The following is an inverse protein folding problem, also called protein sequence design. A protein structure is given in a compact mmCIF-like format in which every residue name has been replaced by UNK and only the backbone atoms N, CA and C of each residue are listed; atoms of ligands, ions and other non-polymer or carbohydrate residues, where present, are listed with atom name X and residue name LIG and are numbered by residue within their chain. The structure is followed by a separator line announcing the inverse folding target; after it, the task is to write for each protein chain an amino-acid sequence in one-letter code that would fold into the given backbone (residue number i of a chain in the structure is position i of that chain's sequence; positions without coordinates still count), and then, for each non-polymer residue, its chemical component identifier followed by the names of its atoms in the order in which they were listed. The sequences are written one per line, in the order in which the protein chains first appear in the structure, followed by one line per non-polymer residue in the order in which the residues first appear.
data_IF_289106408067
#
_entry.id   IF_289106408067
#
_cell.length_a   1.000
_cell.length_b   1.000
_cell.length_c   1.000
_cell.angle_alpha   90.00
_cell.angle_beta   90.00
_cell.angle_gamma   90.00
#
_symmetry.space_group_name_H-M   'P 1'
#
loop_
_entity.id
_entity.type
_entity.pdbx_description
1 polymer ?
#
# COMPACT_ATOMS: atom_id res chain seq x y z
N UNK A 1 4.63 -10.11 6.12
CA UNK A 1 4.28 -8.60 5.67
C UNK A 1 2.76 -9.19 5.06
N UNK A 2 3.26 -9.86 4.08
CA UNK A 2 1.90 -10.06 2.93
C UNK A 2 0.83 -10.84 2.87
N UNK A 3 0.63 -11.71 4.03
CA UNK A 3 -0.71 -11.85 4.90
C UNK A 3 -1.25 -10.46 5.21
N UNK A 4 -0.71 -9.45 6.30
CA UNK A 4 -0.80 -8.62 6.72
C UNK A 4 -1.42 -7.44 5.82
N UNK A 5 -0.67 -6.95 4.74
CA UNK A 5 -0.94 -6.56 3.77
C UNK A 5 -1.95 -6.64 2.87
N UNK A 6 -2.41 -7.72 2.65
CA UNK A 6 -3.39 -8.52 1.77
C UNK A 6 -4.66 -7.90 2.82
N UNK A 7 -4.48 -8.52 4.11
CA UNK A 7 -5.64 -8.06 4.58
C UNK A 7 -6.18 -6.14 5.13
N UNK A 8 -4.57 -5.63 5.19
CA UNK A 8 -4.95 -3.83 5.01
C UNK A 8 -5.65 -3.92 3.43
N UNK A 9 -5.54 -4.57 2.92
CA UNK A 9 -5.79 -3.85 1.48
C UNK A 9 -7.76 -4.22 1.31
N UNK A 10 -7.90 -5.38 1.43
CA UNK A 10 -9.28 -5.94 1.47
C UNK A 10 -10.16 -5.04 2.69
N UNK A 11 -9.64 -4.82 4.27
CA UNK A 11 -10.15 -3.96 4.98
C UNK A 11 -10.91 -2.64 4.61
N UNK A 12 -10.76 -2.08 3.67
CA UNK A 12 -11.50 -1.21 2.84
C UNK A 12 -12.74 -1.36 2.49
N UNK A 13 -13.09 -2.70 2.84
CA UNK A 13 -14.18 -3.22 2.50
C UNK A 13 -15.51 -3.61 3.85
N UNK A 14 -16.59 -3.66 4.26
CA UNK A 14 -17.36 -4.29 5.42
C UNK A 14 -17.19 -5.57 5.46
N UNK A 15 -16.19 -5.79 5.93
CA UNK A 15 -16.42 -7.14 6.10
C UNK A 15 -16.55 -7.67 8.22
N UNK A 16 -16.82 -8.96 8.16
CA UNK A 16 -17.37 -9.15 9.31
C UNK A 16 -17.09 -9.26 10.79
N UNK A 17 -15.97 -9.87 10.29
CA UNK A 17 -14.29 -10.23 10.85
C UNK A 17 -13.30 -11.34 10.25
N UNK A 18 -12.36 -11.12 10.94
CA UNK A 18 -11.25 -11.56 10.35
C UNK A 18 -10.91 -13.23 9.64
N UNK A 19 -12.14 -14.16 10.83
CA UNK A 19 -12.19 -15.25 10.48
C UNK A 19 -12.81 -15.82 9.05
N UNK A 20 -13.73 -14.52 8.66
CA UNK A 20 -14.47 -14.90 7.12
C UNK A 20 -13.68 -14.04 5.94
N UNK A 21 -12.17 -14.18 6.42
CA UNK A 21 -11.65 -13.95 5.59
C UNK A 21 -10.98 -15.17 5.26
N UNK A 22 -10.65 -15.54 3.69
CA UNK A 22 -9.84 -16.93 2.94
C UNK A 22 -8.88 -16.17 2.60
N UNK A 23 -7.61 -16.94 2.35
CA UNK A 23 -6.21 -16.80 1.95
C UNK A 23 -6.22 -17.51 0.51
N UNK A 24 -5.67 -17.07 -0.50
CA UNK A 24 -5.02 -17.80 -1.46
C UNK A 24 -3.92 -17.69 -1.47
N UNK A 25 -2.57 -18.74 -1.35
CA UNK A 25 -1.32 -18.41 -1.37
C UNK A 25 -0.32 -18.89 -2.67
N UNK A 26 0.44 -18.61 -3.31
CA UNK A 26 1.30 -19.19 -4.11
C UNK A 26 2.76 -18.50 -4.16
N UNK A 27 3.49 -19.70 -4.09
CA UNK A 27 4.73 -19.47 -3.47
C UNK A 27 5.96 -19.82 -4.54
N UNK A 28 6.66 -19.33 -4.53
CA UNK A 28 7.29 -19.45 -6.08
C UNK A 28 9.20 -19.44 -5.28
N UNK A 29 10.18 -20.36 -5.87
CA UNK A 29 10.92 -20.74 -5.43
C UNK A 29 11.56 -21.63 -6.27
N UNK A 30 13.35 -21.06 -6.50
CA UNK A 30 14.09 -22.08 -7.32
C UNK A 30 14.02 -23.54 -6.90
N UNK A 31 13.75 -23.60 -5.50
CA UNK A 31 14.01 -25.21 -4.96
C UNK A 31 15.51 -26.14 -5.39
N UNK A 32 16.51 -25.04 -5.58
CA UNK A 32 17.51 -25.70 -6.69
C UNK A 32 18.64 -26.34 -5.54
N UNK A 33 18.59 -26.15 -4.25
CA UNK A 33 19.55 -26.13 -3.44
C UNK A 33 19.28 -25.77 -1.93
N UNK A 34 19.82 -26.53 -0.54
CA UNK A 34 19.49 -26.30 0.37
C UNK A 34 18.72 -25.08 1.57
N UNK A 35 19.41 -23.86 0.94
CA UNK A 35 19.13 -22.89 1.44
C UNK A 35 17.57 -21.93 0.81
N UNK A 36 17.20 -22.76 -0.75
CA UNK A 36 16.45 -22.10 -0.80
C UNK A 36 14.79 -23.12 -0.56
N UNK A 37 15.35 -24.25 -0.02
CA UNK A 37 14.45 -25.12 0.65
C UNK A 37 14.23 -24.83 2.14
N UNK A 38 14.94 -24.60 2.75
CA UNK A 38 14.83 -24.31 3.96
C UNK A 38 14.60 -22.19 4.12
N UNK A 39 14.45 -21.94 3.09
CA UNK A 39 14.21 -20.96 3.35
C UNK A 39 12.38 -20.69 2.75
N UNK A 40 11.88 -21.36 2.17
CA UNK A 40 10.79 -21.97 1.65
C UNK A 40 9.75 -22.31 2.82
N UNK A 41 10.48 -23.71 3.37
CA UNK A 41 10.18 -23.75 4.57
C UNK A 41 9.86 -22.89 5.71
N UNK A 42 10.65 -22.11 5.85
CA UNK A 42 10.15 -21.19 6.70
C UNK A 42 9.75 -19.96 6.45
N UNK A 43 9.56 -19.67 5.87
CA UNK A 43 8.38 -19.05 5.06
C UNK A 43 6.56 -19.67 5.09
N UNK A 44 6.83 -20.84 4.84
CA UNK A 44 5.38 -21.40 5.42
C UNK A 44 5.31 -21.65 6.69
N UNK A 45 6.23 -21.84 7.38
CA UNK A 45 6.20 -22.10 8.65
C UNK A 45 5.42 -20.29 9.32
N UNK A 46 6.65 -19.43 9.21
CA UNK A 46 5.96 -18.49 9.58
C UNK A 46 4.34 -17.75 9.38
N UNK A 47 4.46 -18.37 8.33
CA UNK A 47 3.22 -17.83 7.64
C UNK A 47 2.01 -18.58 8.61
N UNK A 48 1.80 -19.59 8.38
CA UNK A 48 1.20 -20.90 8.60
C UNK A 48 0.84 -20.38 10.45
N UNK A 49 1.76 -20.77 11.49
CA UNK A 49 2.20 -20.56 12.90
C UNK A 49 2.10 -19.38 13.63
N UNK A 50 2.88 -18.29 13.33
CA UNK A 50 2.81 -16.94 13.42
C UNK A 50 2.10 -16.26 13.20
N UNK A 51 1.38 -15.79 11.72
CA UNK A 51 0.00 -15.12 11.73
C UNK A 51 -0.79 -15.55 11.14
N UNK A 52 -1.33 -16.97 10.52
CA UNK A 52 -2.45 -16.92 10.09
C UNK A 52 -2.93 -17.54 11.63
N UNK A 53 -2.52 -18.71 11.88
CA UNK A 53 -3.06 -18.62 13.68
C UNK A 53 -3.31 -17.81 14.24
N UNK A 54 -2.59 -16.59 14.24
CA UNK A 54 -3.08 -16.05 15.25
C UNK A 54 -3.89 -15.09 14.84
N UNK A 55 -4.18 -14.68 14.28
CA UNK A 55 -5.49 -13.47 13.45
C UNK A 55 -6.37 -14.91 12.84
N UNK A 56 -6.51 -16.32 13.37
CA UNK A 56 -7.98 -16.83 12.72
C UNK A 56 -8.07 -16.76 11.49
N UNK A 57 -7.68 -16.19 10.60
CA UNK A 57 -7.44 -16.60 8.77
C UNK A 57 -7.14 -18.13 8.26
N UNK A 58 -7.32 -18.31 7.51
CA UNK A 58 -7.43 -19.31 6.47
C UNK A 58 -6.68 -19.27 5.14
N UNK A 59 -5.77 -20.65 4.77
CA UNK A 59 -5.50 -20.46 3.50
C UNK A 59 -5.73 -21.83 3.14
N UNK A 60 -7.02 -21.57 2.34
CA UNK A 60 -8.02 -22.97 1.94
C UNK A 60 -7.04 -23.51 0.63
N UNK A 61 -6.61 -22.68 -0.02
CA UNK A 61 -6.43 -22.92 -1.26
C UNK A 61 -5.11 -22.41 -1.70
N UNK A 62 -3.86 -22.95 -1.91
CA UNK A 62 -2.48 -22.39 -2.64
C UNK A 62 -2.02 -22.88 -3.86
N UNK A 63 -1.15 -22.89 -4.43
CA UNK A 63 0.00 -23.58 -5.17
C UNK A 63 1.68 -23.11 -5.34
N UNK A 64 2.34 -23.81 -5.44
CA UNK A 64 4.01 -24.07 -5.49
C UNK A 64 4.18 -23.74 -7.36
N UNK A 65 5.47 -23.25 -7.02
CA UNK A 65 6.20 -22.82 -8.31
C UNK A 65 7.59 -23.34 -7.85
N UNK A 66 7.82 -24.54 -8.17
CA UNK A 66 9.20 -24.82 -7.62
C UNK A 66 10.28 -25.10 -8.43
N UNK A 67 10.16 -24.30 -9.76
CA UNK A 67 11.07 -24.52 -10.97
C UNK A 67 11.22 -23.21 -11.54
N UNK A 68 11.41 -22.23 -10.74
CA UNK A 68 11.27 -20.99 -10.87
C UNK A 68 12.95 -20.32 -11.59
N UNK A 69 13.40 -21.09 -12.30
CA UNK A 69 15.05 -20.98 -12.91
C UNK A 69 15.11 -20.96 -13.94
N UNK A 70 15.85 -20.29 -15.08
CA UNK A 70 16.00 -20.46 -16.29
C UNK A 70 17.37 -21.05 -16.45
N UNK A 71 18.42 -21.67 -17.40
CA UNK A 71 19.37 -21.88 -17.57
C UNK A 71 19.62 -21.92 -19.12
N UNK A 72 20.61 -21.45 -19.27
CA UNK A 72 20.89 -21.48 -20.81
C UNK A 72 22.63 -21.86 -21.34
N UNK A 73 23.29 -21.81 -21.83
CA UNK A 73 24.56 -21.96 -22.54
C UNK A 73 25.01 -20.86 -23.32
N UNK A 74 26.25 -20.02 -23.05
CA UNK A 74 26.59 -19.08 -24.00
C UNK A 74 28.14 -18.98 -23.61
N UNK A 75 28.75 -19.05 -24.92
CA UNK A 75 30.09 -19.59 -24.84
C UNK A 75 30.51 -20.57 -24.30
N UNK A 76 30.07 -21.38 -24.62
CA UNK A 76 30.29 -22.96 -23.67
C UNK A 76 29.79 -22.50 -21.65
N UNK A 77 29.75 -21.85 -21.43
CA UNK A 77 29.47 -21.89 -20.06
C UNK A 77 27.86 -21.71 -20.05
N UNK A 78 27.14 -22.35 -18.96
CA UNK A 78 26.18 -22.37 -18.01
C UNK A 78 25.76 -21.22 -17.88
N UNK A 79 25.38 -20.82 -17.97
CA UNK A 79 24.69 -19.45 -16.80
C UNK A 79 22.89 -19.67 -16.60
N UNK A 80 22.47 -19.41 -15.43
CA UNK A 80 21.16 -19.83 -14.90
C UNK A 80 21.06 -18.19 -14.03
N UNK A 81 19.46 -17.74 -14.66
CA UNK A 81 19.02 -16.91 -13.25
C UNK A 81 18.11 -17.50 -12.24
N UNK A 82 17.66 -17.17 -11.40
CA UNK A 82 17.14 -18.17 -10.09
C UNK A 82 15.85 -16.90 -9.80
N UNK A 83 14.69 -17.19 -9.56
CA UNK A 83 14.02 -15.92 -8.90
C UNK A 83 13.93 -16.25 -7.80
N UNK A 84 14.32 -15.20 -6.76
CA UNK A 84 14.07 -15.44 -5.14
C UNK A 84 12.57 -16.10 -4.78
N UNK A 85 12.80 -16.58 -3.55
CA UNK A 85 11.62 -17.09 -2.82
C UNK A 85 10.73 -15.63 -2.60
N UNK A 86 9.37 -16.26 -3.24
CA UNK A 86 8.55 -14.85 -3.50
C UNK A 86 7.36 -15.59 -2.82
N UNK A 87 6.37 -15.29 -2.28
CA UNK A 87 4.95 -15.00 -1.53
C UNK A 87 4.05 -14.48 -2.53
N UNK A 88 3.49 -14.91 -2.83
CA UNK A 88 2.16 -13.65 -3.44
C UNK A 88 0.55 -14.12 -2.75
N UNK A 89 -0.09 -13.13 -1.96
CA UNK A 89 -1.02 -13.66 -0.90
C UNK A 89 -2.55 -12.54 -1.74
N UNK A 90 -3.40 -13.30 -2.22
CA UNK A 90 -4.94 -13.15 -2.58
C UNK A 90 -5.72 -12.83 -0.91
N UNK A 91 -6.22 -12.12 -0.69
CA UNK A 91 -7.80 -12.20 0.41
C UNK A 91 -8.62 -12.16 -0.55
N UNK A 92 -9.75 -12.70 0.44
CA UNK A 92 -11.20 -12.54 -0.40
C UNK A 92 -12.04 -13.06 1.47
N UNK A 93 -13.04 -12.21 0.88
CA UNK A 93 -14.29 -12.03 1.78
C UNK A 93 -15.74 -11.91 1.35
N UNK A 94 -16.43 -12.12 1.44
CA UNK A 94 -18.18 -11.46 1.83
C UNK A 94 -17.88 -10.08 2.42
N UNK A 95 -18.72 -9.34 1.40
CA UNK A 95 -19.35 -8.22 2.16
C UNK A 95 -20.24 -8.04 2.50
N UNK A 96 -21.00 -7.59 3.25
CA UNK A 96 -22.05 -7.60 4.11
C UNK A 96 -23.49 -5.88 3.74
N UNK A 97 -22.59 -5.06 3.04
CA UNK A 97 -22.66 -3.80 2.53
C UNK A 97 -22.13 -3.63 1.53
N UNK A 98 -22.68 -3.64 0.18
CA UNK A 98 -21.69 -2.87 -0.83
C UNK A 98 -21.80 -1.06 -0.90
N UNK A 99 -22.54 -0.45 0.39
CA UNK A 99 -22.68 0.58 -0.11
C UNK A 99 -21.63 1.35 0.74
N UNK A 100 -21.05 0.90 1.92
CA UNK A 100 -20.24 0.74 2.98
C UNK A 100 -18.25 0.81 2.05
N UNK A 101 -18.41 0.35 1.03
CA UNK A 101 -17.06 0.04 0.67
C UNK A 101 -16.35 1.51 0.54
N UNK A 102 -15.37 1.67 0.75
CA UNK A 102 -13.94 2.69 0.94
C UNK A 102 -13.85 2.79 -0.21
N UNK A 103 -13.15 3.84 -0.95
CA UNK A 103 -12.40 4.15 -2.05
C UNK A 103 -10.85 4.18 -1.75
N UNK A 104 -9.90 4.11 -2.46
CA UNK A 104 -8.58 4.48 -2.00
C UNK A 104 -8.32 6.09 -3.26
N UNK A 105 -9.61 7.06 -2.53
CA UNK A 105 -9.67 8.01 -3.56
C UNK A 105 -9.79 9.14 -2.46
N UNK A 106 -9.46 10.17 -2.74
CA UNK A 106 -9.62 11.57 -1.92
C UNK A 106 -10.71 11.93 -2.24
N UNK A 107 -11.60 12.79 -1.22
CA UNK A 107 -12.59 13.10 -1.41
C UNK A 107 -12.27 14.56 -1.65
N UNK A 108 -12.40 15.59 -3.01
CA UNK A 108 -12.41 16.77 -2.95
C UNK A 108 -13.30 17.75 -1.86
N UNK A 109 -13.05 18.15 -0.61
CA UNK A 109 -13.65 18.43 0.58
C UNK A 109 -12.77 19.15 1.27
N UNK A 110 -12.56 20.41 1.30
CA UNK A 110 -11.44 21.16 2.35
C UNK A 110 -12.15 21.14 4.29
N UNK A 111 -13.02 20.76 4.08
CA UNK A 111 -13.79 20.18 5.81
C UNK A 111 -13.11 18.90 5.85
N UNK A 112 -11.84 17.97 6.00
CA UNK A 112 -11.66 17.27 5.86
C UNK A 112 -10.07 17.16 5.98
N UNK A 113 -9.78 16.06 6.94
CA UNK A 113 -7.90 15.98 7.26
C UNK A 113 -8.10 14.51 6.62
N UNK A 114 -6.39 14.61 6.43
CA UNK A 114 -6.36 13.26 5.83
C UNK A 114 -5.01 12.59 7.37
N UNK A 115 -5.36 11.33 7.70
CA UNK A 115 -5.41 10.84 9.05
C UNK A 115 -4.31 9.80 8.57
N UNK A 116 -3.02 9.25 8.58
CA UNK A 116 -2.24 7.80 9.43
C UNK A 116 -2.48 7.33 9.90
N UNK A 117 -2.70 6.25 10.00
CA UNK A 117 -2.87 4.92 10.86
C UNK A 117 -1.27 4.58 11.54
N UNK A 118 -0.15 4.47 11.88
CA UNK A 118 0.60 3.32 11.75
C UNK A 118 0.62 2.63 12.37
N UNK A 119 0.92 1.56 12.07
CA UNK A 119 1.20 -0.22 12.58
C UNK A 119 2.45 -0.74 12.56
N UNK A 120 3.50 0.45 12.60
CA UNK A 120 4.83 0.15 12.79
C UNK A 120 5.69 -0.30 13.97
N UNK A 121 4.90 1.00 14.89
CA UNK A 121 5.18 0.46 16.39
C UNK A 121 6.67 1.45 16.25
N UNK A 122 6.84 2.89 15.28
CA UNK A 122 7.32 3.55 15.48
C UNK A 122 9.08 3.03 14.59
N UNK A 123 8.55 1.97 14.00
CA UNK A 123 10.37 1.77 13.06
C UNK A 123 10.25 1.76 11.92
N UNK A 124 10.75 2.51 10.89
CA UNK A 124 10.93 3.42 9.79
C UNK A 124 12.27 2.21 8.85
N UNK A 125 11.84 0.68 9.11
CA UNK A 125 12.78 -0.12 8.56
C UNK A 125 12.83 -0.26 6.57
N UNK A 126 13.71 0.26 6.05
CA UNK A 126 14.12 0.09 4.33
C UNK A 126 14.43 -0.84 3.81
N UNK A 127 14.72 -1.94 4.42
CA UNK A 127 15.04 -2.96 3.78
C UNK A 127 14.56 -3.97 2.66
N UNK A 128 14.84 -4.15 1.56
CA UNK A 128 13.93 -4.41 0.29
C UNK A 128 12.79 -3.67 -0.06
N UNK A 129 12.79 -2.51 0.21
CA UNK A 129 11.92 -1.28 -0.06
C UNK A 129 12.30 -0.94 -1.48
N UNK A 130 11.18 -0.09 -2.48
CA UNK A 130 11.78 0.61 -3.69
C UNK A 130 12.90 1.52 -3.52
N UNK A 131 12.70 2.35 -2.29
CA UNK A 131 13.96 3.11 -2.33
C UNK A 131 15.17 2.47 -2.01
N UNK A 132 15.15 2.20 -1.37
CA UNK A 132 16.61 0.97 -1.28
C UNK A 132 17.14 -0.01 -2.60
N UNK A 133 16.17 -0.15 -3.15
CA UNK A 133 16.35 -0.58 -4.70
C UNK A 133 16.96 -0.02 -5.17
N UNK A 134 16.30 1.54 -5.82
CA UNK A 134 16.51 3.32 -6.25
C UNK A 134 17.74 3.27 -5.83
N UNK A 135 17.90 3.75 -4.68
CA UNK A 135 19.40 3.87 -3.92
C UNK A 135 20.46 2.67 -4.00
N UNK A 136 19.81 1.82 -4.48
CA UNK A 136 20.91 0.68 -4.17
C UNK A 136 21.49 0.82 -2.71
N UNK A 137 20.85 0.93 -1.52
CA UNK A 137 21.36 0.91 0.01
C UNK A 137 21.37 -0.82 0.11
N UNK A 138 22.43 -0.94 1.22
CA UNK A 138 22.75 -2.12 1.67
C UNK A 138 22.20 -2.16 3.32
N UNK A 139 20.17 -1.53 3.25
CA UNK A 139 19.97 -1.42 4.30
C UNK A 139 19.22 -3.20 4.50
N UNK A 140 19.54 -3.78 5.77
CA UNK A 140 19.22 -4.95 5.66
C UNK A 140 17.66 -5.44 6.91
N UNK A 141 17.61 -4.36 7.46
CA UNK A 141 16.43 -4.65 8.05
C UNK A 141 14.99 -4.29 7.52
N UNK A 142 14.38 -5.24 6.73
CA UNK A 142 12.93 -5.67 6.51
C UNK A 142 11.80 -5.06 6.96
N UNK A 143 10.71 -4.29 6.75
CA UNK A 143 9.80 -4.61 7.57
C UNK A 143 9.17 -5.80 7.74
N UNK A 144 8.57 -5.69 9.10
CA UNK A 144 7.67 -7.20 9.80
C UNK A 144 7.03 -6.60 10.66
N UNK A 145 5.89 -7.85 11.11
CA UNK A 145 4.83 -7.51 11.98
C UNK A 145 5.33 -7.87 13.51
N UNK A 146 5.45 -6.64 13.91
CA UNK A 146 5.66 -7.22 15.48
C UNK A 146 4.99 -6.50 16.44
N UNK A 147 3.58 -6.55 16.03
CA UNK A 147 2.43 -6.63 17.05
C UNK A 147 1.43 -6.95 16.45
N UNK A 148 0.67 -8.12 16.17
CA UNK A 148 -0.30 -9.46 15.44
C UNK A 148 -1.67 -8.70 16.63
N UNK A 149 -1.30 -8.11 17.53
CA UNK A 149 -2.55 -7.72 18.56
C UNK A 149 -3.22 -6.33 18.02
N UNK A 150 -2.36 -5.32 18.00
CA UNK A 150 -2.21 -3.88 17.38
C UNK A 150 -3.19 -3.93 16.16
N UNK A 151 -2.49 -5.27 15.28
CA UNK A 151 -3.48 -5.24 13.71
C UNK A 151 -4.69 -5.57 13.80
N UNK A 152 -4.89 -6.92 15.36
CA UNK A 152 -6.26 -7.23 15.01
C UNK A 152 -6.90 -5.93 16.15
N UNK A 153 -6.80 -5.46 16.44
CA UNK A 153 -7.19 -4.24 17.26
C UNK A 153 -7.85 -3.19 16.36
N UNK A 154 -6.49 -2.99 15.45
CA UNK A 154 -6.51 -2.26 14.03
C UNK A 154 -7.56 -2.38 13.09
N UNK A 155 -8.08 -3.90 12.74
CA UNK A 155 -9.13 -4.54 11.90
C UNK A 155 -10.41 -4.31 12.57
N UNK A 156 -10.86 -4.47 13.96
CA UNK A 156 -11.66 -4.25 14.36
C UNK A 156 -12.18 -2.43 14.47
N UNK A 157 -11.11 -1.66 15.01
CA UNK A 157 -11.52 0.10 14.43
C UNK A 157 -11.82 0.29 13.13
N UNK A 158 -11.22 -0.13 12.47
CA UNK A 158 -11.48 0.21 11.21
C UNK A 158 -12.89 -0.30 10.57
N UNK A 159 -13.15 -1.26 10.37
CA UNK A 159 -14.51 -2.02 10.17
C UNK A 159 -15.98 -1.48 11.19
N UNK A 160 -15.59 -0.76 12.22
CA UNK A 160 -16.72 0.11 12.93
C UNK A 160 -16.52 0.94 12.39
N UNK A 161 -15.44 1.65 12.48
CA UNK A 161 -15.52 2.93 11.20
C UNK A 161 -16.22 2.98 10.20
N UNK A 162 -15.47 2.02 9.35
CA UNK A 162 -16.85 1.84 8.01
C UNK A 162 -18.17 1.88 8.22
N UNK A 163 -18.66 0.93 9.10
CA UNK A 163 -19.66 0.42 9.50
C UNK A 163 -20.61 2.08 9.81
N UNK A 164 -20.11 2.78 10.15
CA UNK A 164 -20.63 4.14 10.82
C UNK A 164 -20.16 4.99 9.67
N UNK A 165 -19.96 4.90 8.67
CA UNK A 165 -19.54 5.93 7.42
C UNK A 165 -18.96 7.22 8.07
N UNK A 166 -18.19 6.72 8.97
CA UNK A 166 -16.82 7.80 9.39
C UNK A 166 -15.50 8.29 8.69
N UNK A 167 -15.36 6.81 7.65
CA UNK A 167 -14.26 7.12 6.67
C UNK A 167 -14.34 7.64 5.57
N UNK A 168 -14.07 8.75 4.71
CA UNK A 168 -14.64 8.96 3.25
C UNK A 168 -13.34 8.55 2.40
N UNK A 169 -12.06 8.26 2.70
CA UNK A 169 -11.12 7.53 1.96
C UNK A 169 -9.92 6.47 2.44
N UNK A 170 -9.83 5.45 1.97
CA UNK A 170 -8.97 4.08 3.01
C UNK A 170 -7.94 3.78 1.58
N UNK A 171 -6.52 3.94 2.04
CA UNK A 171 -5.91 3.35 1.34
C UNK A 171 -4.49 2.86 2.36
N UNK A 172 -3.90 1.24 2.06
CA UNK A 172 -3.34 0.61 2.47
C UNK A 172 -2.02 1.17 2.42
N UNK A 173 -0.74 1.24 3.36
CA UNK A 173 0.65 1.79 2.68
C UNK A 173 1.11 0.46 1.96
N UNK A 174 1.81 0.51 1.11
CA UNK A 174 2.37 -0.45 0.11
C UNK A 174 3.67 -0.16 -0.52
N UNK A 175 4.47 -0.60 -1.54
CA UNK A 175 5.16 -0.40 -2.45
C UNK A 175 5.54 1.24 -2.34
N UNK A 176 6.55 1.68 -2.10
CA UNK A 176 6.74 3.10 -2.25
C UNK A 176 6.49 4.03 -1.02
N UNK A 177 5.66 2.89 -0.08
CA UNK A 177 5.26 3.76 1.57
C UNK A 177 4.51 4.53 1.60
N UNK A 178 4.34 5.55 2.31
CA UNK A 178 3.17 6.58 2.37
C UNK A 178 3.30 7.67 1.50
N UNK A 179 4.74 8.14 1.07
CA UNK A 179 4.40 9.26 0.16
C UNK A 179 3.35 8.39 -1.24
N UNK A 180 3.79 7.67 -1.47
CA UNK A 180 2.96 6.64 -2.64
C UNK A 180 1.06 6.67 -2.63
N UNK A 181 0.90 5.92 -1.25
CA UNK A 181 -0.06 6.17 -0.92
C UNK A 181 -1.28 7.60 -0.72
N UNK A 182 -0.52 8.62 -0.41
CA UNK A 182 -0.94 10.00 -0.45
C UNK A 182 -1.20 10.14 -2.44
N UNK A 183 -0.07 10.08 -2.51
CA UNK A 183 -0.21 10.36 -4.28
C UNK A 183 -0.86 9.70 -4.98
N UNK A 184 -1.26 8.30 -5.27
CA UNK A 184 -1.90 7.40 -5.47
C UNK A 184 -3.72 7.80 -5.36
N UNK A 185 -3.63 8.08 -4.05
CA UNK A 185 -5.36 8.69 -3.28
C UNK A 185 -5.44 10.12 -3.64
N UNK A 186 -4.11 10.95 -4.17
CA UNK A 186 -4.45 12.20 -4.64
C UNK A 186 -4.90 12.20 -6.28
N UNK A 187 -4.20 11.05 -6.80
CA UNK A 187 -4.39 10.86 -8.57
C UNK A 187 -5.76 10.21 -8.51
N UNK A 188 -6.25 9.44 -7.98
CA UNK A 188 -7.30 9.23 -8.61
C UNK A 188 -8.45 10.02 -7.85
N UNK A 189 -8.26 10.77 -6.86
CA UNK A 189 -9.43 12.50 -6.58
C UNK A 189 -9.55 13.41 -7.41
N UNK A 190 -8.21 13.27 -8.18
CA UNK A 190 -7.88 14.81 -8.43
C UNK A 190 -7.61 15.91 -8.12
N UNK A 191 -7.03 15.38 -6.72
CA UNK A 191 -6.84 16.64 -5.83
C UNK A 191 -5.50 17.04 -5.55
N UNK A 192 -5.17 18.02 -5.20
CA UNK A 192 -3.99 18.95 -4.69
C UNK A 192 -3.83 18.31 -3.15
N UNK A 193 -2.65 18.16 -1.96
CA UNK A 193 -2.54 18.04 -0.87
C UNK A 193 -1.61 18.33 -0.28
N UNK A 194 -1.65 19.51 0.73
CA UNK A 194 -0.48 19.91 1.68
C UNK A 194 -0.07 18.81 2.61
N UNK A 195 0.83 18.32 2.88
CA UNK A 195 1.69 17.33 3.72
C UNK A 195 2.26 17.93 4.82
N UNK A 196 1.58 18.00 6.16
CA UNK A 196 2.59 18.79 7.22
C UNK A 196 3.49 17.30 7.89
N UNK A 197 4.44 17.38 8.36
CA UNK A 197 5.02 15.93 8.89
C UNK A 197 5.93 16.82 9.78
N UNK A 198 5.46 16.11 11.39
CA UNK A 198 6.10 17.08 12.38
C UNK A 198 7.55 16.96 12.33
N UNK A 199 7.61 17.86 13.25
CA UNK A 199 9.44 18.55 13.71
C UNK A 199 10.28 17.17 14.11
N UNK A 200 9.76 16.67 14.56
CA UNK A 200 10.34 15.31 15.47
C UNK A 200 10.71 14.20 14.41
N UNK A 201 10.41 14.37 13.52
CA UNK A 201 10.57 13.19 12.75
C UNK A 201 12.16 13.20 12.38
N UNK A 202 13.27 12.41 12.92
CA UNK A 202 14.64 12.24 12.50
C UNK A 202 15.43 12.27 10.87
N UNK A 203 14.50 11.33 10.27
CA UNK A 203 14.98 10.93 9.03
C UNK A 203 13.34 10.59 8.01
N UNK A 204 13.28 11.71 7.75
CA UNK A 204 11.86 12.38 6.89
C UNK A 204 11.89 11.11 5.67
N UNK A 205 13.05 10.95 5.04
CA UNK A 205 13.26 10.07 3.89
C UNK A 205 12.84 8.77 3.95
N UNK A 206 12.85 8.05 5.53
CA UNK A 206 12.61 7.11 6.21
C UNK A 206 11.11 6.95 6.43
N UNK A 207 10.87 7.95 7.02
CA UNK A 207 9.08 7.97 7.07
C UNK A 207 7.97 7.71 6.30
N UNK A 208 9.17 8.33 4.98
CA UNK A 208 7.70 8.78 3.90
C UNK A 208 7.63 7.67 2.99
N UNK A 209 9.24 7.04 2.73
CA UNK A 209 9.81 5.60 1.84
C UNK A 209 9.42 4.31 2.54
N UNK A 210 9.19 4.01 3.78
CA UNK A 210 9.62 2.55 4.69
C UNK A 210 8.22 1.91 3.86
N UNK A 211 7.83 1.03 4.30
CA UNK A 211 7.10 -0.32 3.77
C UNK A 211 6.29 -0.61 4.71
N UNK A 212 6.66 -0.26 6.06
CA UNK A 212 5.99 -1.25 7.24
C UNK A 212 4.29 -0.98 7.05
N UNK A 213 4.10 -1.53 8.48
CA UNK A 213 2.37 -1.76 7.73
C UNK A 213 1.97 -0.30 8.27
N UNK A 214 0.57 0.01 7.56
CA UNK A 214 -0.19 1.49 7.66
C UNK A 214 -0.75 1.62 6.77
N UNK A 215 -2.09 2.92 7.08
CA UNK A 215 -3.11 3.15 6.54
C UNK A 215 -3.22 4.52 5.90
N UNK A 216 -3.77 4.97 5.14
CA UNK A 216 -3.85 6.53 5.08
C UNK A 216 -5.67 6.66 5.11
N UNK A 217 -6.29 7.39 6.01
CA UNK A 217 -7.47 7.25 5.99
C UNK A 217 -7.71 9.17 5.59
N UNK A 218 -9.14 9.46 5.03
CA UNK A 218 -9.68 10.57 4.92
C UNK A 218 -10.88 11.31 5.51
N UNK A 219 -10.96 11.71 6.39
CA UNK A 219 -11.97 12.18 7.51
C UNK A 219 -12.67 13.33 7.49
N UNK A 220 -13.96 13.45 7.52
CA UNK A 220 -14.45 14.85 7.89
C UNK A 220 -13.59 15.79 9.65
N UNK A 221 -13.55 16.82 9.23
CA UNK A 221 -13.22 17.58 10.48
C UNK A 221 -14.22 17.46 12.05
N UNK A 222 -15.40 17.28 11.25
CA UNK A 222 -16.93 17.04 12.68
C UNK A 222 -16.29 15.42 13.10
N UNK A 223 -16.00 14.40 12.70
CA UNK A 223 -15.55 13.37 13.36
C UNK A 223 -14.12 13.22 13.78
N UNK A 224 -13.34 13.94 13.36
CA UNK A 224 -11.62 13.58 13.52
C UNK A 224 -11.44 13.33 14.50
N UNK A 225 -11.92 13.91 15.65
CA UNK A 225 -11.96 13.77 17.11
C UNK A 225 -12.17 12.78 17.39
N UNK A 226 -13.42 12.04 17.26
CA UNK A 226 -14.00 10.53 17.53
C UNK A 226 -13.06 9.81 16.75
N UNK A 227 -13.12 9.76 15.37
CA UNK A 227 -12.01 8.66 14.56
C UNK A 227 -10.33 8.46 15.28
N UNK A 228 -9.81 9.33 15.31
CA UNK A 228 -8.26 9.64 16.13
C UNK A 228 -8.77 9.01 17.56
N UNK A 229 -9.77 9.38 18.60
CA UNK A 229 -10.38 8.90 19.75
C UNK A 229 -10.32 6.77 19.98
N UNK A 230 -11.06 6.81 18.74
CA UNK A 230 -11.08 5.09 18.33
C UNK A 230 -9.97 4.50 18.40
N UNK A 231 -9.02 5.09 17.39
CA UNK A 231 -7.64 4.20 16.95
C UNK A 231 -6.95 4.53 18.41
N UNK A 232 -6.66 5.41 18.84
CA UNK A 232 -6.33 5.52 20.25
C UNK A 232 -6.90 4.75 21.47
N UNK A 233 -7.96 4.90 22.06
CA UNK A 233 -8.55 3.86 22.63
C UNK A 233 -7.99 2.36 22.21
N UNK A 234 -7.97 1.60 21.28
CA UNK A 234 -7.61 0.35 20.70
C UNK A 234 -5.60 0.67 20.82
N UNK A 235 -5.28 0.86 21.12
CA UNK A 235 -3.76 1.60 21.38
C UNK A 235 -3.03 1.74 19.51
N UNK A 236 -3.90 2.19 19.08
CA UNK A 236 -3.39 2.36 17.39
C UNK A 236 -2.93 3.63 17.46
N UNK A 237 -1.41 3.90 16.78
CA UNK A 237 -0.67 5.67 16.75
C UNK A 237 -1.24 6.11 15.35
N UNK A 238 -1.94 7.28 15.32
CA UNK A 238 -2.78 8.04 14.50
C UNK A 238 -2.00 9.25 14.60
N UNK A 239 -2.10 9.95 13.12
CA UNK A 239 -1.37 11.55 12.95
C UNK A 239 -2.13 12.08 11.96
N UNK A 240 -2.63 13.18 12.25
CA UNK A 240 -3.26 14.04 11.04
C UNK A 240 -2.18 14.36 10.57
N UNK A 241 -1.88 14.32 8.78
CA UNK A 241 -0.50 14.47 8.27
C UNK A 241 -0.89 15.40 7.16
N UNK A 242 -1.84 15.11 6.67
CA UNK A 242 -2.64 16.31 5.50
C UNK A 242 -3.62 16.55 5.06
N UNK A 243 -3.86 17.86 4.29
CA UNK A 243 -5.48 18.36 4.04
C UNK A 243 -5.30 18.73 2.70
N UNK A 244 -6.79 18.59 1.91
CA UNK A 244 -6.85 18.94 0.69
C UNK A 244 -6.31 20.28 0.48
N UNK A 245 -5.70 20.65 -0.69
CA UNK A 245 -5.45 22.15 -1.69
C UNK A 245 -6.73 22.57 -2.79
N UNK A 246 -6.22 23.79 -2.83
CA UNK A 246 -7.53 24.07 -4.13
C UNK A 246 -6.16 24.30 -5.45
N UNK A 247 -5.37 23.87 -5.40
CA UNK A 247 -4.08 24.38 -6.25
C UNK A 247 -3.41 23.29 -7.25
N UNK A 248 -4.26 21.92 -6.85
CA UNK A 248 -3.61 20.41 -7.88
C UNK A 248 -2.20 20.57 -7.50
N UNK A 249 -1.42 21.13 -6.41
CA UNK A 249 -0.48 20.86 -6.47
C UNK A 249 0.24 20.00 -5.09
N UNK A 250 1.10 19.00 -4.97
CA UNK A 250 1.42 18.26 -3.82
C UNK A 250 2.24 19.26 -3.52
N UNK A 251 2.17 19.60 -1.98
CA UNK A 251 2.95 20.09 -1.26
C UNK A 251 3.09 19.69 -0.12
N UNK A 252 4.90 19.55 0.19
CA UNK A 252 5.36 18.91 1.61
C UNK A 252 6.21 19.91 2.19
N UNK A 253 5.62 20.09 3.27
CA UNK A 253 5.77 21.11 4.11
C UNK A 253 6.98 20.91 5.51
N UNK A 254 7.88 21.34 6.54
CA UNK A 254 8.50 20.96 7.47
C UNK A 254 8.75 22.53 7.84
N UNK A 255 7.88 22.12 9.10
CA UNK A 255 7.86 23.54 10.40
C UNK A 255 7.02 24.95 9.66
N UNK A 256 6.07 24.32 8.42
CA UNK A 256 5.41 25.47 7.92
C UNK A 256 6.34 25.80 6.47
N UNK A 257 7.53 25.44 6.54
CA UNK A 257 8.09 25.98 4.93
C UNK A 257 7.43 24.94 4.40
N UNK A 258 7.52 25.40 2.97
CA UNK A 258 7.57 24.63 2.30
C UNK A 258 8.97 23.82 1.10
N UNK A 259 9.13 22.67 1.66
CA UNK A 259 10.11 21.92 1.10
C UNK A 259 10.64 21.05 -0.32
N UNK A 260 9.32 21.06 -0.70
CA UNK A 260 8.43 20.29 -1.77
C UNK A 260 7.58 20.83 -2.72
N UNK A 261 7.64 20.92 -3.77
CA UNK A 261 5.91 21.39 -4.34
C UNK A 261 6.28 20.74 -5.83
N UNK A 262 5.29 20.45 -6.24
CA UNK A 262 5.33 19.70 -7.68
C UNK A 262 3.61 19.70 -8.06
N UNK A 263 3.30 20.10 -9.43
CA UNK A 263 2.40 19.38 -9.94
C UNK A 263 1.48 18.10 -10.02
N UNK A 264 -0.10 18.08 -9.51
CA UNK A 264 -0.13 16.73 -9.53
C UNK A 264 0.03 15.95 -11.04
N UNK A 265 -0.23 16.95 -11.97
CA UNK A 265 0.04 16.12 -13.64
C UNK A 265 1.10 15.54 -13.67
N UNK A 266 2.82 16.48 -13.45
CA UNK A 266 3.96 15.88 -13.38
C UNK A 266 4.19 14.30 -12.51
N UNK A 267 3.79 14.29 -11.21
CA UNK A 267 3.70 13.73 -10.13
C UNK A 267 3.07 12.09 -10.67
N UNK A 268 1.58 12.42 -11.48
CA UNK A 268 0.96 11.24 -11.81
C UNK A 268 1.65 10.88 -13.77
N UNK A 269 1.65 11.81 -14.25
CA UNK A 269 2.96 11.27 -15.30
C UNK A 269 4.82 10.38 -14.97
N UNK A 270 4.93 10.88 -14.30
CA UNK A 270 6.22 10.62 -13.49
C UNK A 270 5.79 8.85 -12.76
N UNK A 271 4.23 8.48 -12.04
CA UNK A 271 4.39 7.25 -11.61
C UNK A 271 3.95 6.92 -12.78
N UNK A 272 3.03 6.71 -13.54
CA UNK A 272 2.42 6.06 -15.01
C UNK A 272 3.83 5.84 -16.00
N UNK A 273 4.99 6.79 -15.64
CA UNK A 273 5.83 6.79 -16.86
C UNK A 273 6.15 4.93 -17.74
N UNK A 274 6.58 4.64 -16.57
CA UNK A 274 7.42 2.82 -16.88
C UNK A 274 6.38 2.18 -17.27
N UNK A 275 4.81 2.36 -17.15
CA UNK A 275 3.30 1.32 -17.41
C UNK A 275 3.09 2.01 -18.99
N UNK A 276 3.54 3.29 -19.39
CA UNK A 276 3.23 3.97 -20.62
C UNK A 276 4.46 3.71 -21.56
N UNK A 277 5.90 3.17 -21.13
CA UNK A 277 6.54 2.67 -21.86
C UNK A 277 6.39 1.54 -22.24
N UNK A 278 6.17 0.66 -21.56
CA UNK A 278 6.06 -0.86 -21.71
C UNK A 278 4.61 -0.82 -22.52
N UNK A 279 3.82 -0.01 -22.30
CA UNK A 279 2.48 -0.40 -23.18
C UNK A 279 3.25 -0.25 -24.90
N UNK A 280 3.93 1.15 -24.81
CA UNK A 280 4.23 2.11 -26.12
C UNK A 280 4.86 0.41 -27.26
N UNK A 281 5.92 -0.40 -26.53
CA UNK A 281 6.74 -1.27 -27.13
C UNK A 281 6.09 -2.31 -27.43
N UNK A 282 4.10 -2.80 -26.02
CA UNK A 282 3.92 -4.25 -26.84
C UNK A 282 2.69 -3.54 -27.01
N UNK A 283 2.11 -2.48 -27.07
CA UNK A 283 0.58 -2.27 -27.45
C UNK A 283 0.34 -1.31 -28.95
N UNK A 284 -0.42 -0.89 -28.94
CA UNK A 284 -0.59 0.14 -30.27
C UNK A 284 -0.15 1.37 -29.50
N UNK A 285 1.30 1.80 -30.30
CA UNK A 285 2.02 3.59 -29.55
C UNK A 285 0.94 4.32 -29.61
N UNK A 286 0.54 4.57 -30.32
CA UNK A 286 -0.27 6.13 -30.23
C UNK A 286 -1.41 6.05 -29.74
N UNK A 287 -2.14 4.67 -29.04
CA UNK A 287 -3.12 4.52 -28.29
C UNK A 287 -2.36 4.91 -26.98
N UNK A 288 -1.52 4.54 -26.62
CA UNK A 288 -0.15 4.11 -25.57
C UNK A 288 -0.19 6.33 -25.09
N UNK A 289 0.64 6.73 -26.25
CA UNK A 289 0.67 8.03 -25.99
C UNK A 289 -1.29 9.23 -25.73
N UNK A 290 -1.84 8.56 -26.47
CA UNK A 290 -2.88 9.29 -26.29
C UNK A 290 -3.53 9.22 -25.02
N UNK A 291 -3.46 7.58 -24.48
CA UNK A 291 -3.73 7.76 -22.83
C UNK A 291 -3.03 8.33 -21.74
N UNK A 292 -1.50 8.59 -22.14
CA UNK A 292 -0.75 9.00 -21.34
C UNK A 292 -0.93 10.72 -21.25
N UNK A 293 -1.48 11.07 -22.58
CA UNK A 293 -1.09 12.61 -22.77
C UNK A 293 -2.81 13.23 -22.14
N UNK A 294 -3.68 12.22 -22.01
CA UNK A 294 -4.80 12.49 -20.79
C UNK A 294 -4.50 12.63 -19.86
N UNK A 295 -3.52 12.11 -19.09
CA UNK A 295 -3.08 12.15 -17.88
C UNK A 295 -2.71 14.29 -17.43
N UNK A 296 -3.93 14.36 -16.44
CA UNK A 296 -4.30 15.46 -16.01
C UNK A 296 -4.93 16.88 -16.96
N UNK A 297 -5.67 16.20 -17.85
CA UNK A 297 -6.89 16.95 -18.51
C UNK A 297 -7.89 17.05 -17.70
N UNK A 298 -8.16 18.03 -17.34
CA UNK A 298 -8.94 18.44 -16.42
C UNK A 298 -10.70 18.34 -17.05
N UNK A 299 -10.44 18.99 -18.40
CA UNK A 299 -11.74 18.51 -19.06
C UNK A 299 -12.39 17.44 -19.37
N UNK A 300 -11.53 16.19 -19.42
CA UNK A 300 -11.84 15.02 -19.37
C UNK A 300 -12.56 14.36 -18.40
N UNK A 301 -13.82 13.38 -18.67
CA UNK A 301 -14.77 12.81 -17.80
C UNK A 301 -14.49 11.73 -17.36
N UNK A 302 -13.27 11.03 -18.11
CA UNK A 302 -12.97 9.81 -17.91
C UNK A 302 -14.10 8.90 -18.53
N UNK A 303 -14.05 7.44 -18.49
CA UNK A 303 -14.50 6.53 -19.27
C UNK A 303 -15.85 7.12 -18.12
N UNK A 304 -17.16 7.03 -18.52
CA UNK A 304 -19.25 7.36 -18.33
C UNK A 304 -19.53 6.05 -19.31
N UNK A 305 -20.96 6.06 -18.79
CA UNK A 305 -22.42 5.60 -19.23
C UNK A 305 -23.41 6.73 -19.40
N UNK A 306 -23.29 6.83 -20.63
CA UNK A 306 -25.06 8.05 -20.74
C UNK A 306 -25.87 6.76 -20.28
N UNK A 307 -26.70 7.38 -19.59
CA UNK A 307 -27.95 6.50 -18.99
C UNK A 307 -29.11 7.11 -20.06
#
# INVERSE_FOLDING_TARGET
MAVCEAILNICSAPIWDLPKIALSANWMSSFDNEFDKYNLYKTAESITSNICNKLGVTIPVGKDSLSMKMSWSENDKEISVKSPNTLIISAFSSVYNLKNIVKPMFVNDHNTSIVFIDLSGGNYRTGGSALSQVLKTKDTECPKVDNINNFKNFFKATQHLIKNNMILSYHDRSDGGLITTLLECSFAGHVGIDIDFKKDILDINKYMFNEELGVVVQVSNKLLKDVCKIYSDNNIENHVIAKINNTYEINILAEKDTVFTSSLEDLHKTWHKTSYEIQKIRDNAESAENEFNIIGNKKTKGLYIDK
#
